data_IF_328371929575
#
_entry.id   IF_328371929575
#
_cell.length_a   1.000
_cell.length_b   1.000
_cell.length_c   1.000
_cell.angle_alpha   90.00
_cell.angle_beta   90.00
_cell.angle_gamma   90.00
#
_symmetry.space_group_name_H-M   'P 1'
#
loop_
_entity.id
_entity.type
_entity.pdbx_description
1 polymer ?
#
# COMPACT_ATOMS: atom_id res chain seq x y z
N UNK A 1 -7.37 18.37 -7.61
CA UNK A 1 -7.92 18.03 -8.53
C UNK A 1 -8.42 20.16 -9.12
N UNK A 2 -8.56 20.82 -8.14
CA UNK A 2 -8.26 22.27 -8.02
C UNK A 2 -7.43 22.92 -6.76
N UNK A 3 -6.02 23.40 -7.33
CA UNK A 3 -4.94 23.52 -6.20
C UNK A 3 -5.49 24.74 -5.34
N UNK A 4 -5.23 24.41 -3.87
CA UNK A 4 -5.96 24.98 -2.70
C UNK A 4 -7.03 25.58 -2.22
N UNK A 5 -8.19 23.99 -3.24
CA UNK A 5 -9.72 24.30 -3.29
C UNK A 5 -10.31 22.63 -2.72
N UNK A 6 -9.64 21.96 -3.55
CA UNK A 6 -10.04 20.40 -4.26
C UNK A 6 -9.03 19.32 -4.32
N UNK A 7 -9.05 18.50 -3.74
CA UNK A 7 -8.22 17.35 -3.88
C UNK A 7 -8.45 16.04 -3.48
N UNK A 8 -7.89 14.92 -4.20
CA UNK A 8 -8.51 13.54 -3.82
C UNK A 8 -7.67 12.96 -2.23
N UNK A 9 -8.42 12.39 -2.09
CA UNK A 9 -8.18 11.57 -0.62
C UNK A 9 -8.10 10.24 -0.77
N UNK A 10 -6.94 9.58 -0.43
CA UNK A 10 -6.80 8.01 -0.99
C UNK A 10 -6.53 7.50 0.37
N UNK A 11 -7.38 6.76 0.80
CA UNK A 11 -7.47 5.59 1.85
C UNK A 11 -7.52 4.48 1.67
N UNK A 12 -6.45 3.52 2.62
CA UNK A 12 -6.36 2.35 2.56
C UNK A 12 -6.52 1.96 3.88
N UNK A 13 -7.36 0.71 3.60
CA UNK A 13 -7.88 0.05 5.08
C UNK A 13 -7.68 -1.39 5.09
N UNK A 14 -6.42 -1.68 6.04
CA UNK A 14 -5.83 -3.18 5.64
C UNK A 14 -6.57 -4.17 7.01
N UNK A 15 -7.12 -5.37 7.12
CA UNK A 15 -7.52 -6.30 7.58
C UNK A 15 -7.14 -7.35 7.91
N UNK A 16 -6.54 -7.97 8.90
CA UNK A 16 -5.92 -8.59 9.13
C UNK A 16 -6.56 -9.83 9.61
N UNK A 17 -6.82 -10.92 8.53
CA UNK A 17 -8.01 -12.33 8.45
C UNK A 17 -7.68 -13.13 9.50
N UNK A 18 -5.98 -13.65 9.15
CA UNK A 18 -5.07 -14.61 9.92
C UNK A 18 -3.97 -14.39 9.92
N UNK A 19 -3.16 -14.50 11.18
CA UNK A 19 -2.21 -14.20 11.56
C UNK A 19 -1.25 -15.41 11.69
N UNK A 20 -0.10 -15.84 10.71
CA UNK A 20 0.27 -16.87 10.71
C UNK A 20 2.39 -16.55 10.88
N UNK A 21 2.59 -15.37 11.18
CA UNK A 21 3.89 -15.01 11.12
C UNK A 21 4.00 -13.25 9.96
N UNK A 22 4.94 -12.70 10.40
CA UNK A 22 5.56 -11.75 8.92
C UNK A 22 4.46 -10.62 8.15
N UNK A 23 3.57 -10.50 9.46
CA UNK A 23 2.43 -9.48 9.42
C UNK A 23 2.67 -8.22 8.69
N UNK A 24 3.81 -7.63 8.92
CA UNK A 24 4.65 -6.27 8.15
C UNK A 24 4.51 -6.63 6.69
N UNK A 25 5.61 -7.57 6.19
CA UNK A 25 5.35 -7.81 4.77
C UNK A 25 3.94 -8.26 3.89
N UNK A 26 3.38 -8.93 4.36
CA UNK A 26 1.59 -9.51 3.96
C UNK A 26 1.15 -7.85 3.89
N UNK A 27 1.04 -7.03 5.03
CA UNK A 27 0.50 -6.20 4.99
C UNK A 27 1.24 -4.60 4.00
N UNK A 28 2.01 -4.80 3.17
CA UNK A 28 2.63 -4.37 2.68
C UNK A 28 2.54 -4.64 0.98
N UNK A 29 2.91 -5.88 1.22
CA UNK A 29 2.07 -6.07 -0.40
C UNK A 29 1.17 -6.30 -0.35
N UNK A 30 0.36 -5.89 0.08
CA UNK A 30 -1.70 -6.13 0.07
C UNK A 30 -1.79 -4.25 -0.32
N UNK A 31 -0.70 -3.78 0.53
CA UNK A 31 -0.97 -1.99 0.35
C UNK A 31 -0.74 -1.89 -0.91
N UNK A 32 0.18 -2.66 -1.42
CA UNK A 32 0.57 -2.04 -2.96
C UNK A 32 -0.11 -2.42 -3.96
N UNK A 33 -0.86 -3.78 -3.58
CA UNK A 33 -1.51 -4.62 -4.77
C UNK A 33 -2.76 -3.88 -4.76
N UNK A 34 -3.70 -3.28 -3.33
CA UNK A 34 -4.36 -2.53 -3.50
C UNK A 34 -4.56 -1.11 -4.02
N UNK A 35 -3.32 -0.66 -3.97
CA UNK A 35 -2.74 1.24 -4.48
C UNK A 35 -3.24 0.64 -6.32
N UNK A 36 -1.96 -0.71 -6.23
CA UNK A 36 -2.06 -0.93 -8.06
C UNK A 36 -3.63 -1.05 -8.61
N UNK A 37 -4.55 -1.86 -8.26
CA UNK A 37 -5.57 -1.93 -8.44
C UNK A 37 -6.39 -1.13 -8.54
N UNK A 38 -6.06 -0.16 -7.74
CA UNK A 38 -7.30 0.61 -7.21
C UNK A 38 -7.74 1.81 -8.63
N UNK A 39 -8.83 1.55 -8.99
CA UNK A 39 -9.26 3.07 -10.18
C UNK A 39 -9.64 4.26 -9.86
N UNK A 40 -9.71 5.56 -9.49
CA UNK A 40 -10.37 6.39 -9.37
C UNK A 40 -11.52 6.91 -10.20
N UNK A 41 -12.33 7.50 -9.77
CA UNK A 41 -13.48 7.91 -11.13
C UNK A 41 -12.68 9.64 -11.76
N UNK A 42 -13.18 9.34 -13.13
CA UNK A 42 -12.62 10.33 -13.45
C UNK A 42 -13.17 11.87 -13.59
N UNK A 43 -12.84 12.79 -13.78
CA UNK A 43 -13.27 14.68 -13.40
C UNK A 43 -12.80 15.26 -14.09
N UNK A 44 -13.98 16.03 -14.88
CA UNK A 44 -13.92 17.03 -15.34
C UNK A 44 -13.67 18.29 -14.47
N UNK A 45 -12.58 19.12 -14.65
CA UNK A 45 -13.15 20.84 -14.41
C UNK A 45 -13.56 21.68 -15.15
N UNK A 46 -14.35 22.04 -14.78
CA UNK A 46 -15.18 23.20 -15.87
C UNK A 46 -16.24 24.12 -15.22
N UNK A 47 -17.21 24.94 -15.92
CA UNK A 47 -17.91 26.01 -15.85
C UNK A 47 -17.40 27.32 -15.94
N UNK A 48 -18.39 28.29 -15.92
CA UNK A 48 -18.08 29.69 -16.64
C UNK A 48 -16.77 30.38 -15.91
N UNK A 49 -16.46 29.98 -14.37
CA UNK A 49 -15.45 30.62 -13.69
C UNK A 49 -13.85 29.74 -13.79
N UNK A 50 -14.30 28.20 -14.36
CA UNK A 50 -13.17 27.34 -14.16
C UNK A 50 -13.22 26.20 -13.15
N UNK A 51 -14.24 26.91 -12.07
CA UNK A 51 -14.04 26.65 -10.34
C UNK A 51 -14.74 25.48 -10.30
N UNK A 52 -15.85 24.63 -10.92
CA UNK A 52 -16.69 23.49 -10.74
C UNK A 52 -16.19 22.09 -11.34
N UNK A 53 -16.13 21.14 -10.10
CA UNK A 53 -15.76 19.73 -10.54
C UNK A 53 -16.49 19.06 -10.80
N UNK A 54 -16.66 18.23 -11.92
CA UNK A 54 -17.85 17.05 -11.83
C UNK A 54 -16.82 15.52 -12.13
N UNK A 55 -17.55 15.00 -11.72
CA UNK A 55 -17.35 13.42 -11.00
C UNK A 55 -17.91 12.54 -11.77
N UNK A 56 -17.23 12.17 -12.43
CA UNK A 56 -18.16 11.11 -13.68
C UNK A 56 -17.99 9.75 -12.87
N UNK A 57 -19.61 9.31 -13.54
CA UNK A 57 -19.66 7.88 -12.88
C UNK A 57 -18.73 6.70 -13.87
N UNK A 58 -18.69 5.31 -13.08
CA UNK A 58 -17.94 4.41 -14.13
C UNK A 58 -18.61 3.91 -15.45
N UNK A 59 -19.87 4.60 -15.64
CA UNK A 59 -21.06 3.91 -16.41
C UNK A 59 -20.73 4.84 -17.69
N UNK A 60 -20.56 6.04 -17.23
CA UNK A 60 -20.42 7.49 -17.75
C UNK A 60 -18.89 7.04 -18.50
N UNK A 61 -17.95 7.04 -17.49
CA UNK A 61 -15.82 6.89 -17.68
C UNK A 61 -15.48 5.99 -17.37
N UNK A 62 -14.67 5.87 -18.10
CA UNK A 62 -13.80 4.69 -17.58
C UNK A 62 -12.81 4.84 -16.67
N UNK A 63 -12.55 4.51 -15.40
CA UNK A 63 -11.94 5.07 -14.18
C UNK A 63 -10.76 4.34 -14.53
N UNK A 64 -9.42 5.46 -13.79
CA UNK A 64 -7.91 6.03 -14.14
C UNK A 64 -7.42 5.20 -12.90
N UNK A 65 -5.94 4.54 -13.29
CA UNK A 65 -5.05 4.11 -12.74
C UNK A 65 -4.39 5.34 -11.78
N UNK A 66 -4.01 5.02 -10.45
CA UNK A 66 -3.25 5.88 -9.98
C UNK A 66 -1.64 5.80 -10.64
N UNK A 67 -1.03 6.57 -10.11
CA UNK A 67 0.26 7.63 -10.64
C UNK A 67 1.43 6.53 -9.55
N UNK A 68 1.99 5.59 -9.69
CA UNK A 68 2.51 5.16 -8.65
C UNK A 68 4.05 4.71 -9.16
N UNK A 69 5.20 6.23 -8.38
CA UNK A 69 6.36 6.69 -9.06
C UNK A 69 7.26 4.99 -8.85
N UNK A 70 6.84 4.12 -7.42
CA UNK A 70 7.52 3.64 -7.03
C UNK A 70 7.00 2.07 -6.18
N UNK A 71 7.20 0.90 -5.87
CA UNK A 71 6.93 -0.36 -5.83
C UNK A 71 8.05 -0.82 -4.41
N UNK A 72 7.85 -0.24 -3.22
CA UNK A 72 8.61 -0.35 -2.59
C UNK A 72 8.07 -1.64 -1.34
N UNK A 73 9.03 -2.69 -1.91
CA UNK A 73 8.56 -3.97 -1.25
C UNK A 73 9.60 -4.04 -0.02
N UNK A 74 9.03 -4.71 1.11
CA UNK A 74 9.26 -4.87 2.61
C UNK A 74 9.87 -6.57 2.99
N UNK A 75 10.88 -6.49 3.34
CA UNK A 75 11.14 -8.31 3.58
C UNK A 75 11.81 -8.20 4.96
N UNK A 76 11.21 -9.09 5.85
CA UNK A 76 12.01 -8.79 7.51
C UNK A 76 12.49 -10.41 7.70
N UNK A 77 13.81 -10.60 8.34
CA UNK A 77 14.41 -11.22 8.66
C UNK A 77 14.00 -11.36 10.17
N UNK A 78 14.28 -12.53 10.87
CA UNK A 78 14.20 -13.04 12.03
C UNK A 78 15.35 -13.35 12.73
N UNK A 79 16.25 -13.02 14.10
CA UNK A 79 17.18 -13.33 13.89
C UNK A 79 16.95 -14.38 15.50
N UNK A 80 17.94 -15.10 15.33
CA UNK A 80 17.82 -16.39 16.77
C UNK A 80 19.21 -16.86 17.39
N UNK A 81 19.26 -17.57 18.44
CA UNK A 81 20.52 -17.58 19.04
C UNK A 81 21.60 -16.84 19.34
N UNK A 82 21.32 -15.91 19.48
CA UNK A 82 21.88 -14.13 19.96
C UNK A 82 22.13 -14.26 18.25
N UNK A 83 21.78 -14.25 17.16
CA UNK A 83 21.86 -13.34 15.87
C UNK A 83 23.01 -14.38 15.25
N UNK A 84 23.43 -15.29 15.47
CA UNK A 84 24.01 -16.78 14.89
C UNK A 84 23.49 -17.40 13.93
N UNK A 85 22.04 -17.31 13.79
CA UNK A 85 21.11 -18.03 12.81
C UNK A 85 20.06 -16.82 12.49
N UNK A 86 20.02 -16.59 11.23
CA UNK A 86 18.78 -15.42 10.75
C UNK A 86 17.72 -16.41 9.60
N UNK A 87 16.77 -16.23 9.85
CA UNK A 87 15.54 -16.68 8.80
C UNK A 87 15.02 -15.86 8.72
N UNK A 88 14.36 -15.60 6.94
CA UNK A 88 13.69 -14.25 6.61
C UNK A 88 12.39 -15.15 6.18
N UNK A 89 11.30 -14.30 6.71
CA UNK A 89 9.70 -14.83 6.61
C UNK A 89 9.79 -15.82 7.50
N UNK A 90 9.70 -14.96 9.24
CA UNK A 90 9.04 -16.02 9.99
C UNK A 90 7.96 -16.31 10.78
N UNK A 91 7.40 -17.49 10.69
CA UNK A 91 6.15 -17.68 10.85
C UNK A 91 5.84 -18.07 12.50
N UNK A 92 4.88 -17.54 12.77
CA UNK A 92 4.36 -17.13 13.95
C UNK A 92 5.20 -17.82 15.06
N UNK A 93 5.35 -19.12 15.05
CA UNK A 93 5.64 -19.94 16.06
C UNK A 93 7.63 -19.31 16.40
N UNK A 94 7.87 -18.95 14.59
CA UNK A 94 9.19 -18.39 14.71
C UNK A 94 9.52 -17.02 15.38
N UNK A 95 8.53 -15.93 15.21
CA UNK A 95 8.31 -14.57 15.56
C UNK A 95 8.15 -14.62 17.33
N UNK A 96 7.53 -15.67 17.61
CA UNK A 96 7.77 -15.74 19.02
C UNK A 96 8.92 -16.27 20.18
N UNK A 97 10.08 -16.96 19.36
CA UNK A 97 11.14 -17.26 19.77
C UNK A 97 12.63 -16.64 19.82
N UNK A 98 11.80 -15.59 18.70
CA UNK A 98 13.29 -15.03 18.01
C UNK A 98 13.85 -13.89 18.77
N UNK A 99 15.01 -13.54 18.94
CA UNK A 99 15.49 -12.56 19.81
C UNK A 99 15.50 -11.21 19.08
N UNK A 100 15.07 -11.00 17.97
CA UNK A 100 15.23 -9.60 17.47
C UNK A 100 14.61 -9.84 15.72
N UNK A 101 14.03 -8.82 15.06
CA UNK A 101 14.12 -8.77 14.28
C UNK A 101 14.14 -7.60 12.84
N UNK A 102 14.39 -7.48 12.00
CA UNK A 102 14.97 -6.33 11.00
C UNK A 102 13.73 -6.06 9.85
N UNK A 103 13.42 -5.61 9.58
CA UNK A 103 12.35 -5.15 8.71
C UNK A 103 13.49 -4.22 7.73
N UNK A 104 13.19 -4.60 6.22
CA UNK A 104 14.07 -3.31 5.22
C UNK A 104 13.32 -3.58 3.85
N UNK A 105 12.72 -2.34 3.84
CA UNK A 105 12.27 -1.81 2.67
C UNK A 105 12.99 -1.20 1.54
N UNK A 106 12.88 -2.05 0.26
CA UNK A 106 13.77 -1.77 -0.92
C UNK A 106 12.83 -1.33 -1.97
N UNK A 107 13.22 -0.28 -2.76
CA UNK A 107 12.48 -0.21 -4.35
C UNK A 107 13.47 -1.22 -5.44
N UNK A 108 12.76 -1.39 -6.49
CA UNK A 108 13.12 -2.19 -7.12
C UNK A 108 14.09 -0.89 -8.31
N UNK A 109 14.44 -0.12 -7.65
CA UNK A 109 15.40 1.24 -8.58
C UNK A 109 15.26 2.33 -7.26
#
# INVERSE_FOLDING_TARGET
VLAGKMVWSVRIDLHILDNIGNLVDAANVAALAALMTFRRPDCTVGGENGHEVIVHSLEEREALPLIIHHLPIAFTFGFFNRGNIVVMDPTYVEEEVMCGRMSVTVNAN
#
